data_IF_358058549057
#
_entry.id   IF_358058549057
#
_cell.length_a   1.000
_cell.length_b   1.000
_cell.length_c   1.000
_cell.angle_alpha   90.00
_cell.angle_beta   90.00
_cell.angle_gamma   90.00
#
_symmetry.space_group_name_H-M   'P 1'
#
loop_
_entity.id
_entity.type
_entity.pdbx_description
1 polymer ?
#
# COMPACT_ATOMS: atom_id res chain seq x y z
N UNK A 1 80.10 -3.22 -14.80
CA UNK A 1 79.46 -3.45 -16.30
C UNK A 1 78.34 -3.10 -16.10
N UNK A 2 77.00 -2.63 -15.97
CA UNK A 2 75.90 -2.36 -15.86
C UNK A 2 75.25 -3.33 -17.00
N UNK A 3 74.57 -4.66 -16.69
CA UNK A 3 73.65 -5.25 -17.70
C UNK A 3 72.45 -4.55 -18.37
N UNK A 4 72.46 -4.37 -19.46
CA UNK A 4 71.72 -4.04 -20.20
C UNK A 4 70.47 -4.42 -19.64
N UNK A 5 68.92 -4.13 -19.65
CA UNK A 5 67.81 -4.97 -19.31
C UNK A 5 67.18 -5.62 -20.70
N UNK A 6 67.04 -6.36 -21.89
CA UNK A 6 66.71 -6.40 -22.93
C UNK A 6 65.17 -6.62 -22.70
N UNK A 7 64.66 -5.85 -22.42
CA UNK A 7 63.08 -6.67 -22.14
C UNK A 7 62.60 -7.06 -23.64
N UNK A 8 61.97 -8.44 -23.79
CA UNK A 8 61.48 -8.66 -25.09
C UNK A 8 60.51 -7.99 -26.17
N UNK A 9 60.62 -7.31 -27.71
CA UNK A 9 60.04 -6.78 -28.16
C UNK A 9 58.25 -6.86 -27.93
N UNK A 10 57.41 -7.93 -27.75
CA UNK A 10 56.24 -8.24 -27.19
C UNK A 10 55.99 -7.94 -25.97
N UNK A 11 56.54 -7.52 -24.81
CA UNK A 11 56.43 -7.25 -23.64
C UNK A 11 55.06 -5.85 -23.75
N UNK A 12 55.30 -5.18 -24.44
CA UNK A 12 54.80 -3.79 -24.84
C UNK A 12 53.38 -3.95 -25.29
N UNK A 13 52.92 -4.89 -26.14
CA UNK A 13 52.43 -5.39 -27.02
C UNK A 13 51.07 -6.27 -26.14
N UNK A 14 51.54 -7.01 -25.18
CA UNK A 14 50.65 -7.90 -24.10
C UNK A 14 49.53 -6.11 -22.97
N UNK A 15 51.08 -5.50 -23.13
CA UNK A 15 50.38 -4.97 -21.58
C UNK A 15 49.39 -4.25 -22.62
N UNK A 16 49.50 -3.33 -24.06
CA UNK A 16 48.71 -2.42 -24.01
C UNK A 16 47.35 -3.62 -24.61
N UNK A 17 47.41 -4.66 -24.98
CA UNK A 17 45.95 -5.01 -25.17
C UNK A 17 45.28 -5.53 -23.68
N UNK A 18 46.24 -5.82 -22.44
CA UNK A 18 45.29 -6.07 -21.10
C UNK A 18 44.85 -4.78 -20.76
N UNK A 19 45.57 -3.37 -21.01
CA UNK A 19 45.24 -2.32 -20.77
C UNK A 19 44.26 -1.72 -21.67
N UNK A 20 43.71 -2.01 -22.38
CA UNK A 20 42.94 -1.78 -23.77
C UNK A 20 41.43 -2.80 -23.29
N UNK A 21 41.90 -4.02 -22.88
CA UNK A 21 40.75 -4.91 -22.48
C UNK A 21 40.33 -4.32 -21.26
N UNK A 22 40.85 -3.89 -20.08
CA UNK A 22 40.78 -3.44 -18.97
C UNK A 22 39.56 -2.21 -19.28
N UNK A 23 40.15 -1.06 -19.89
CA UNK A 23 39.33 0.17 -20.13
C UNK A 23 38.24 -0.19 -20.86
N UNK A 24 38.18 -0.92 -22.07
CA UNK A 24 36.94 -1.34 -22.53
C UNK A 24 35.86 -2.12 -21.71
N UNK A 25 36.04 -2.61 -20.74
CA UNK A 25 35.65 -3.44 -19.46
C UNK A 25 35.24 -2.12 -18.59
N UNK A 26 35.83 -1.25 -18.33
CA UNK A 26 35.40 -0.26 -17.61
C UNK A 26 34.74 0.76 -18.23
N UNK A 27 34.84 0.91 -19.30
CA UNK A 27 33.91 1.95 -19.91
C UNK A 27 32.23 1.02 -20.12
N UNK A 28 32.26 -0.08 -20.47
CA UNK A 28 31.04 -0.97 -20.15
C UNK A 28 30.46 -1.04 -18.94
N UNK A 29 31.15 -1.25 -17.84
CA UNK A 29 30.60 -1.04 -16.52
C UNK A 29 30.26 0.25 -16.67
N UNK A 30 30.83 1.19 -16.57
CA UNK A 30 30.26 2.91 -16.46
C UNK A 30 29.07 2.89 -17.87
N UNK A 31 28.67 2.29 -18.63
CA UNK A 31 27.65 2.22 -19.37
C UNK A 31 26.63 1.87 -19.09
N UNK A 32 26.72 0.55 -17.91
CA UNK A 32 25.73 -0.03 -17.56
C UNK A 32 25.01 0.54 -16.40
N UNK A 33 25.69 1.08 -15.84
CA UNK A 33 25.91 2.00 -14.59
C UNK A 33 24.78 2.76 -14.78
N UNK A 34 25.14 3.85 -15.91
CA UNK A 34 24.40 4.82 -16.36
C UNK A 34 23.31 4.41 -17.03
N UNK A 35 23.26 3.40 -17.78
CA UNK A 35 21.49 2.90 -18.69
C UNK A 35 20.70 2.50 -16.76
N UNK A 36 21.34 1.95 -16.44
CA UNK A 36 20.58 1.55 -14.38
C UNK A 36 20.13 2.93 -13.96
N UNK A 37 21.19 3.67 -14.07
CA UNK A 37 20.99 4.74 -12.96
C UNK A 37 20.02 5.58 -13.90
N UNK A 38 20.36 6.13 -14.97
CA UNK A 38 19.20 6.78 -16.11
C UNK A 38 17.56 5.93 -15.92
N UNK A 39 17.76 4.85 -16.24
CA UNK A 39 16.33 4.28 -15.95
C UNK A 39 15.59 4.33 -14.91
N UNK A 40 16.41 4.41 -13.77
CA UNK A 40 16.08 4.27 -12.15
C UNK A 40 15.34 5.78 -12.14
N UNK A 41 16.08 7.06 -12.59
CA UNK A 41 15.76 8.29 -12.33
C UNK A 41 14.38 8.82 -13.16
N UNK A 42 14.75 8.28 -14.64
CA UNK A 42 13.23 8.13 -15.90
C UNK A 42 12.03 7.57 -14.82
N UNK A 43 12.22 6.25 -14.24
CA UNK A 43 11.31 5.79 -13.60
C UNK A 43 10.45 6.32 -12.16
N UNK A 44 11.40 7.14 -11.29
CA UNK A 44 11.17 7.76 -10.57
C UNK A 44 10.39 9.06 -10.56
N UNK A 45 11.09 9.83 -11.32
CA UNK A 45 10.03 10.94 -12.16
C UNK A 45 9.29 10.90 -13.13
N UNK A 46 8.66 9.50 -13.55
CA UNK A 46 7.30 9.40 -14.12
C UNK A 46 6.52 8.93 -12.78
N UNK A 47 6.56 8.35 -11.77
CA UNK A 47 6.18 7.95 -10.62
C UNK A 47 5.70 9.23 -9.80
N UNK A 48 6.39 10.43 -9.79
CA UNK A 48 6.52 11.29 -9.05
C UNK A 48 5.65 12.26 -9.57
N UNK A 49 5.26 12.36 -11.22
CA UNK A 49 4.63 12.91 -11.83
C UNK A 49 3.36 11.86 -12.00
N UNK A 50 2.98 10.94 -11.63
CA UNK A 50 1.29 10.35 -11.51
C UNK A 50 1.04 10.23 -10.12
N UNK A 51 1.79 10.28 -9.42
CA UNK A 51 1.45 10.73 -7.58
C UNK A 51 1.02 12.48 -7.68
N UNK A 52 1.22 13.24 -8.37
CA UNK A 52 0.91 14.70 -8.75
C UNK A 52 -0.26 14.86 -8.49
N UNK A 53 -1.47 13.87 -9.68
CA UNK A 53 -2.29 14.24 -9.57
C UNK A 53 -3.07 14.23 -8.88
N UNK A 54 -2.76 13.07 -7.47
CA UNK A 54 -3.15 12.36 -6.25
C UNK A 54 -3.18 13.78 -5.25
N UNK A 55 -3.63 14.79 -4.80
CA UNK A 55 -3.56 15.57 -3.65
C UNK A 55 -3.61 15.03 -2.37
N UNK A 56 -4.17 14.09 -2.23
CA UNK A 56 -4.22 13.60 -0.79
C UNK A 56 -3.58 12.10 -0.77
N UNK A 57 -2.95 12.22 0.01
CA UNK A 57 -1.49 10.77 0.43
C UNK A 57 -2.44 10.65 1.95
N UNK A 58 -2.48 9.29 2.20
CA UNK A 58 -2.46 8.61 3.47
C UNK A 58 -1.76 7.27 3.74
N UNK A 59 -1.93 6.87 4.62
CA UNK A 59 -0.87 5.68 5.18
C UNK A 59 -1.84 4.43 5.88
N UNK A 60 -1.95 3.55 5.67
CA UNK A 60 -2.10 1.92 5.82
C UNK A 60 -1.33 1.33 7.14
N UNK A 61 -1.51 0.97 8.29
CA UNK A 61 -1.13 0.65 9.42
C UNK A 61 -1.49 -0.30 10.02
N UNK A 62 -1.09 -0.85 10.66
CA UNK A 62 -1.11 -2.55 11.30
C UNK A 62 -0.29 -2.31 12.44
N UNK A 63 -0.39 -3.27 13.43
CA UNK A 63 0.89 -3.79 14.82
C UNK A 63 2.01 -3.40 13.68
N UNK A 64 2.26 -4.22 12.80
CA UNK A 64 3.80 -4.16 11.98
C UNK A 64 4.39 -3.03 12.20
N UNK A 65 3.82 -2.00 12.45
CA UNK A 65 4.47 -0.77 11.89
C UNK A 65 5.07 -0.47 13.60
N UNK A 66 4.21 -0.55 14.68
CA UNK A 66 4.72 -0.23 15.79
C UNK A 66 4.36 1.03 16.12
N UNK A 67 5.31 1.66 16.78
CA UNK A 67 5.09 3.10 17.07
C UNK A 67 5.22 3.93 16.13
N UNK A 68 3.66 4.89 16.14
CA UNK A 68 3.79 5.94 14.75
C UNK A 68 3.49 7.12 15.66
N UNK A 69 4.24 8.38 15.21
CA UNK A 69 4.25 9.42 15.09
C UNK A 69 3.32 10.03 14.40
N UNK A 70 1.74 10.46 14.17
CA UNK A 70 1.27 10.41 13.54
C UNK A 70 0.85 12.50 13.75
N UNK A 71 1.47 13.11 14.79
CA UNK A 71 1.51 14.59 14.44
C UNK A 71 2.45 14.62 13.20
N UNK A 72 3.92 14.25 13.43
CA UNK A 72 4.75 14.23 12.47
C UNK A 72 4.11 13.44 11.33
N UNK A 73 3.55 12.37 11.38
CA UNK A 73 3.10 12.23 9.80
C UNK A 73 1.82 13.58 9.53
N UNK A 74 1.40 14.33 9.80
CA UNK A 74 0.27 15.20 8.98
C UNK A 74 1.64 16.26 9.13
N UNK A 75 2.62 16.92 9.28
CA UNK A 75 3.36 17.74 9.44
C UNK A 75 4.45 17.21 8.01
N UNK A 76 4.32 15.80 7.23
CA UNK A 76 4.90 15.79 6.36
C UNK A 76 3.91 15.29 4.96
N UNK A 77 2.63 15.99 5.40
CA UNK A 77 1.67 16.43 4.33
C UNK A 77 0.77 14.80 3.99
N UNK A 78 1.05 13.85 5.17
CA UNK A 78 -0.17 12.64 5.49
C UNK A 78 -1.43 13.83 5.93
N UNK A 79 -2.82 13.35 5.46
CA UNK A 79 -3.81 13.45 5.52
C UNK A 79 -4.96 12.44 6.16
N UNK A 80 -4.63 11.26 6.05
CA UNK A 80 -5.34 10.34 6.96
C UNK A 80 -4.49 9.10 6.74
N UNK A 81 -4.96 8.39 7.82
CA UNK A 81 -4.59 6.79 7.85
C UNK A 81 -5.84 5.59 8.56
N UNK A 82 -5.24 4.64 7.60
CA UNK A 82 -6.57 3.58 7.87
C UNK A 82 -5.56 2.42 8.84
N UNK A 83 -6.61 2.43 10.02
CA UNK A 83 -5.51 0.98 10.81
C UNK A 83 -6.12 0.60 11.36
N UNK A 84 -5.13 -1.09 10.91
CA UNK A 84 -6.15 -2.28 11.15
C UNK A 84 -6.89 -2.52 12.73
N UNK A 85 -7.77 -3.24 12.48
CA UNK A 85 -8.43 -3.45 14.66
C UNK A 85 -8.17 -5.02 14.18
N UNK A 86 -9.35 -6.20 12.82
CA UNK A 86 -9.32 -7.44 13.60
C UNK A 86 -9.09 -8.12 11.86
N UNK A 87 -8.67 -9.01 12.30
CA UNK A 87 -8.78 -10.41 11.13
C UNK A 87 -9.68 -11.64 11.85
N UNK A 88 -10.31 -12.17 10.91
CA UNK A 88 -11.77 -12.95 10.95
C UNK A 88 -12.06 -12.89 12.52
N UNK A 89 -12.49 -13.88 12.63
CA UNK A 89 -13.47 -14.03 14.03
C UNK A 89 -12.48 -13.77 15.70
N UNK A 90 -11.29 -13.80 15.49
CA UNK A 90 -10.60 -13.94 16.68
C UNK A 90 -9.65 -13.18 16.63
N UNK A 91 -8.93 -12.55 15.73
CA UNK A 91 -7.24 -12.35 15.87
C UNK A 91 -7.90 -10.26 15.59
N UNK A 92 -7.42 -9.66 16.86
CA UNK A 92 -7.31 -8.35 17.41
C UNK A 92 -5.73 -7.67 16.76
N UNK A 93 -5.97 -6.15 16.43
CA UNK A 93 -4.56 -5.89 16.21
C UNK A 93 -4.00 -5.12 17.71
N UNK A 94 -2.93 -6.00 18.42
CA UNK A 94 -1.93 -5.56 19.16
C UNK A 94 -2.20 -3.84 19.73
N UNK A 95 -1.83 -3.24 18.48
CA UNK A 95 -1.43 -1.92 18.40
C UNK A 95 -2.81 -0.79 18.32
N UNK A 96 -4.07 -1.20 17.82
CA UNK A 96 -5.22 -1.03 17.40
C UNK A 96 -5.48 0.20 18.18
N UNK A 97 -5.82 0.15 19.67
CA UNK A 97 -6.24 1.31 20.49
C UNK A 97 -5.17 1.99 20.69
N UNK A 98 -4.28 1.95 20.74
CA UNK A 98 -3.21 2.41 21.47
C UNK A 98 -2.74 3.43 19.88
N UNK A 99 -2.73 2.93 18.93
CA UNK A 99 -2.52 3.94 17.96
C UNK A 99 -4.07 4.97 17.57
N UNK A 100 -5.17 4.18 17.36
CA UNK A 100 -6.33 5.60 17.57
C UNK A 100 -6.11 6.14 18.49
N UNK A 101 -5.91 6.04 19.69
CA UNK A 101 -5.84 6.96 20.85
C UNK A 101 -4.42 8.14 20.74
N UNK A 102 -3.22 7.83 20.19
CA UNK A 102 -2.44 8.30 19.44
C UNK A 102 -2.72 9.39 18.39
N UNK A 103 -3.52 8.58 17.46
CA UNK A 103 -3.68 9.57 16.18
C UNK A 103 -4.98 10.53 16.99
N UNK A 104 -5.80 10.54 17.68
CA UNK A 104 -6.32 11.85 18.02
C UNK A 104 -5.55 13.15 18.70
N UNK A 105 -5.97 14.15 18.42
CA UNK A 105 -5.52 15.49 18.13
C UNK A 105 -4.60 15.41 16.93
N UNK A 106 -3.85 14.59 16.16
CA UNK A 106 -3.84 14.62 14.78
C UNK A 106 -4.85 15.49 13.83
N UNK A 107 -3.95 15.86 13.15
CA UNK A 107 -4.90 16.79 12.07
C UNK A 107 -5.41 15.65 10.76
N UNK A 108 -5.16 14.17 11.46
CA UNK A 108 -5.57 13.39 10.09
C UNK A 108 -6.74 12.80 10.25
N UNK A 109 -7.74 12.35 9.23
CA UNK A 109 -8.75 11.58 9.04
C UNK A 109 -8.72 10.09 9.31
N UNK A 110 -9.13 9.09 10.26
CA UNK A 110 -8.82 8.40 10.66
C UNK A 110 -9.76 7.66 10.33
N UNK A 111 -9.56 6.21 9.72
CA UNK A 111 -10.43 5.20 9.42
C UNK A 111 -9.65 3.87 10.41
N UNK A 112 -10.90 2.67 10.17
CA UNK A 112 -10.22 1.71 10.23
C UNK A 112 -10.86 0.42 9.48
N UNK A 113 -10.09 -0.53 9.45
CA UNK A 113 -10.27 -1.54 8.88
C UNK A 113 -10.23 -3.24 9.25
N UNK A 114 -10.93 -3.91 8.60
CA UNK A 114 -11.18 -5.68 8.95
C UNK A 114 -10.53 -6.68 7.99
N UNK A 115 -9.83 -7.29 8.03
CA UNK A 115 -9.15 -8.26 6.76
C UNK A 115 -10.36 -9.21 7.06
N UNK A 116 -11.00 -9.73 5.91
CA UNK A 116 -12.37 -10.56 5.36
C UNK A 116 -11.63 -11.98 5.92
N UNK A 117 -11.95 -12.71 6.75
CA UNK A 117 -12.19 -14.56 6.38
C UNK A 117 -12.99 -15.10 6.26
N UNK A 118 -12.65 -16.08 4.50
CA UNK A 118 -13.73 -16.84 4.12
C UNK A 118 -14.01 -17.87 5.03
N UNK A 119 -13.20 -18.49 6.39
CA UNK A 119 -13.26 -19.46 7.02
C UNK A 119 -14.12 -19.37 7.89
N UNK A 120 -14.62 -18.29 8.76
CA UNK A 120 -15.61 -17.78 9.91
C UNK A 120 -16.40 -17.35 9.56
N UNK A 121 -17.28 -17.43 9.99
CA UNK A 121 -18.89 -16.88 9.57
C UNK A 121 -19.31 -14.94 10.06
N UNK A 122 -19.78 -14.79 9.23
CA UNK A 122 -20.01 -13.51 9.01
C UNK A 122 -20.47 -12.69 10.42
N UNK A 123 -20.96 -13.51 11.46
CA UNK A 123 -21.50 -12.90 12.59
C UNK A 123 -20.48 -13.00 13.84
N UNK A 124 -19.49 -14.30 13.64
CA UNK A 124 -18.30 -14.09 14.71
C UNK A 124 -17.37 -12.90 14.17
N UNK A 125 -17.11 -12.76 12.95
CA UNK A 125 -15.97 -11.80 12.34
C UNK A 125 -16.84 -10.20 12.46
N UNK A 126 -18.08 -10.25 13.14
CA UNK A 126 -18.66 -9.00 13.54
C UNK A 126 -18.44 -8.45 14.41
N UNK A 127 -18.66 -9.96 15.54
CA UNK A 127 -18.54 -9.54 17.16
C UNK A 127 -16.93 -9.59 17.36
N UNK A 128 -16.04 -10.07 16.95
CA UNK A 128 -14.38 -9.65 17.09
C UNK A 128 -14.67 -8.13 16.53
N UNK A 129 -14.83 -7.52 15.25
CA UNK A 129 -14.96 -6.39 15.23
C UNK A 129 -15.72 -5.15 15.79
N UNK A 130 -16.62 -5.79 16.69
CA UNK A 130 -17.35 -4.99 17.34
C UNK A 130 -16.60 -4.40 19.04
N UNK A 131 -15.95 -5.64 19.31
CA UNK A 131 -15.40 -6.13 20.89
C UNK A 131 -14.01 -5.08 20.41
N UNK A 132 -13.35 -5.00 19.44
CA UNK A 132 -12.18 -4.50 19.69
C UNK A 132 -12.17 -2.77 18.95
N UNK A 133 -13.36 -2.61 18.31
CA UNK A 133 -13.26 -1.16 18.14
C UNK A 133 -14.27 -0.27 18.72
N UNK A 134 -15.19 -0.99 19.10
CA UNK A 134 -16.60 0.00 19.82
C UNK A 134 -16.77 1.24 19.10
N UNK A 135 -16.66 2.23 20.23
CA UNK A 135 -16.59 3.74 19.41
C UNK A 135 -14.95 4.30 18.85
N UNK A 136 -14.17 3.73 18.39
CA UNK A 136 -12.82 3.69 17.66
C UNK A 136 -12.95 3.52 16.12
N UNK A 137 -13.89 3.76 15.42
CA UNK A 137 -14.34 3.82 14.21
C UNK A 137 -13.80 4.49 13.26
N UNK A 138 -13.49 6.00 13.98
CA UNK A 138 -12.76 7.14 12.65
C UNK A 138 -13.93 7.91 12.43
N UNK A 139 -13.54 8.45 11.37
CA UNK A 139 -14.26 9.83 10.38
C UNK A 139 -14.60 8.71 9.13
N UNK A 140 -13.56 8.16 8.89
CA UNK A 140 -13.65 7.42 7.75
C UNK A 140 -14.48 6.67 8.07
N UNK A 141 -14.91 6.05 5.87
CA UNK A 141 -15.98 4.69 6.06
C UNK A 141 -14.76 3.62 6.39
N UNK A 142 -15.38 1.86 6.93
CA UNK A 142 -15.35 1.43 7.57
C UNK A 142 -14.33 0.56 6.40
N UNK A 143 -13.06 0.04 6.28
CA UNK A 143 -12.51 -0.80 4.90
C UNK A 143 -13.03 -2.29 5.17
N UNK A 144 -12.96 -3.40 4.27
CA UNK A 144 -13.06 -4.42 4.31
C UNK A 144 -12.23 -5.14 3.37
N UNK A 145 -10.70 -5.58 4.29
CA UNK A 145 -9.79 -6.14 3.16
C UNK A 145 -9.77 -7.42 3.06
N UNK A 146 -10.37 -7.96 1.84
CA UNK A 146 -10.36 -8.97 1.39
C UNK A 146 -9.42 -9.29 -0.15
N UNK A 147 -8.51 -10.40 0.54
CA UNK A 147 -7.21 -11.15 0.20
C UNK A 147 -7.45 -12.24 -0.26
N UNK A 148 -6.31 -13.19 -1.24
CA UNK A 148 -6.68 -14.10 -1.28
C UNK A 148 -5.31 -15.03 -0.37
N UNK A 149 -5.65 -16.10 -0.25
CA UNK A 149 -4.80 -17.19 0.69
C UNK A 149 -5.61 -18.73 0.18
N UNK A 150 -4.44 -19.40 0.56
CA UNK A 150 -4.93 -21.07 0.15
C UNK A 150 -6.01 -21.14 -0.93
N UNK A 151 -6.71 -21.85 -1.07
CA UNK A 151 -7.68 -21.86 -2.23
C UNK A 151 -9.00 -20.95 -2.23
N UNK A 152 -8.19 -19.96 -1.76
CA UNK A 152 -9.53 -18.45 -1.69
C UNK A 152 -8.78 -17.77 -2.78
N UNK A 153 -8.95 -17.96 -3.85
CA UNK A 153 -8.76 -17.13 -4.93
C UNK A 153 -9.63 -16.34 -5.53
N UNK A 154 -9.03 -15.32 -6.73
CA UNK A 154 -10.08 -14.06 -7.27
C UNK A 154 -11.46 -15.58 -8.05
N UNK A 155 -11.03 -16.30 -8.16
CA UNK A 155 -11.90 -17.39 -8.94
C UNK A 155 -12.90 -17.49 -7.91
N UNK A 156 -12.63 -18.50 -6.49
CA UNK A 156 -13.79 -18.44 -6.11
C UNK A 156 -13.96 -17.28 -5.70
N UNK A 157 -14.32 -15.90 -5.31
CA UNK A 157 -14.91 -14.91 -5.29
C UNK A 157 -15.80 -14.38 -6.76
N UNK A 158 -15.81 -15.21 -7.82
CA UNK A 158 -16.91 -15.40 -8.66
C UNK A 158 -18.12 -16.29 -8.49
N UNK A 159 -18.06 -16.92 -7.27
CA UNK A 159 -19.22 -17.60 -6.88
C UNK A 159 -20.46 -17.44 -5.92
N UNK A 160 -21.46 -17.78 -6.46
CA UNK A 160 -22.59 -16.63 -5.20
C UNK A 160 -22.59 -17.03 -3.89
N UNK A 161 -22.02 -18.33 -4.04
CA UNK A 161 -21.95 -18.69 -2.21
C UNK A 161 -20.99 -17.72 -1.11
N UNK A 162 -19.77 -17.44 -1.61
CA UNK A 162 -19.14 -16.31 -0.90
C UNK A 162 -19.15 -14.84 -1.16
N UNK A 163 -19.96 -14.50 -2.47
CA UNK A 163 -20.47 -13.16 -2.63
C UNK A 163 -21.42 -12.88 -1.50
N UNK A 164 -22.16 -13.73 -1.28
CA UNK A 164 -23.44 -13.92 -0.46
C UNK A 164 -22.98 -13.47 0.72
N UNK A 165 -22.03 -14.82 1.08
CA UNK A 165 -21.33 -14.37 2.84
C UNK A 165 -20.82 -13.02 2.91
N UNK A 166 -19.86 -12.52 1.90
CA UNK A 166 -19.17 -11.22 1.92
C UNK A 166 -20.40 -10.34 1.97
N UNK A 167 -21.49 -9.97 1.57
CA UNK A 167 -22.40 -9.36 1.21
C UNK A 167 -23.16 -9.04 2.99
N UNK A 168 -23.36 -10.39 3.50
CA UNK A 168 -23.98 -10.57 4.76
C UNK A 168 -23.17 -9.83 5.79
N UNK A 169 -21.94 -9.98 5.79
CA UNK A 169 -20.83 -9.39 6.77
C UNK A 169 -20.92 -7.72 6.41
N UNK A 170 -21.23 -7.80 5.06
CA UNK A 170 -21.18 -6.23 5.32
C UNK A 170 -22.29 -5.44 5.62
N UNK A 171 -23.13 -6.26 5.10
CA UNK A 171 -24.25 -5.50 5.97
C UNK A 171 -24.81 -5.42 6.70
N UNK A 172 -24.23 -6.54 7.90
CA UNK A 172 -23.84 -6.26 9.24
C UNK A 172 -23.50 -5.54 9.91
N UNK A 173 -22.33 -5.21 9.59
CA UNK A 173 -21.29 -3.92 10.05
C UNK A 173 -21.83 -2.51 9.26
N UNK A 174 -22.74 -2.81 7.98
CA UNK A 174 -23.38 -1.34 8.36
C UNK A 174 -24.52 -1.30 8.88
N UNK A 175 -25.44 -2.45 9.51
CA UNK A 175 -26.05 -2.34 10.17
C UNK A 175 -25.89 -1.62 11.82
N UNK A 176 -24.29 -2.34 12.51
CA UNK A 176 -24.09 -1.86 13.23
C UNK A 176 -23.73 -0.56 13.96
N UNK A 177 -22.82 -0.20 12.89
CA UNK A 177 -22.16 1.35 13.00
C UNK A 177 -22.66 2.18 12.62
N UNK A 178 -23.60 2.53 11.26
CA UNK A 178 -24.41 3.38 10.30
C UNK A 178 -23.17 3.74 9.67
N UNK A 179 -22.11 3.26 9.42
CA UNK A 179 -21.14 3.55 8.49
C UNK A 179 -20.73 3.12 7.48
N UNK A 180 -20.63 4.18 6.26
CA UNK A 180 -20.24 3.86 4.60
C UNK A 180 -19.23 3.04 5.09
N UNK A 181 -19.07 2.38 4.07
CA UNK A 181 -18.18 0.36 3.75
C UNK A 181 -17.15 0.72 2.49
N UNK A 182 -16.51 0.47 2.19
CA UNK A 182 -15.67 0.27 1.39
C UNK A 182 -14.61 -1.28 1.11
N UNK A 183 -14.91 -1.61 0.34
CA UNK A 183 -14.15 -2.89 -0.11
C UNK A 183 -12.66 -2.64 -0.60
N UNK A 184 -11.78 -3.29 0.30
CA UNK A 184 -9.84 -3.31 0.25
C UNK A 184 -9.92 -4.20 -0.86
N UNK A 185 -9.18 -4.51 -1.66
CA UNK A 185 -8.88 -5.79 -2.76
C UNK A 185 -7.78 -5.36 -3.51
N UNK A 186 -7.25 -6.58 -4.60
CA UNK A 186 -6.82 -6.37 -5.68
C UNK A 186 -7.65 -6.28 -6.61
N UNK A 187 -7.11 -5.87 -8.19
CA UNK A 187 -7.80 -5.17 -9.59
C UNK A 187 -8.74 -7.28 -9.86
N UNK A 188 -8.06 -8.37 -9.58
CA UNK A 188 -8.35 -9.26 -9.89
C UNK A 188 -9.84 -9.62 -9.22
N UNK A 189 -9.39 -9.79 -7.88
CA UNK A 189 -11.09 -9.88 -7.02
C UNK A 189 -11.55 -8.57 -6.71
N UNK A 190 -11.45 -7.01 -7.29
CA UNK A 190 -12.47 -6.40 -7.60
C UNK A 190 -13.07 -6.23 -8.91
N UNK A 191 -12.81 -7.53 -10.22
CA UNK A 191 -12.96 -7.56 -11.52
C UNK A 191 -14.17 -8.99 -10.83
N UNK A 192 -13.98 -9.59 -9.64
CA UNK A 192 -14.74 -10.67 -9.77
C UNK A 192 -16.49 -10.46 -9.23
N UNK A 193 -15.54 -9.15 -8.01
CA UNK A 193 -16.69 -8.80 -7.07
C UNK A 193 -17.55 -7.69 -8.05
N UNK A 194 -17.34 -6.82 -8.85
CA UNK A 194 -17.94 -5.70 -9.67
C UNK A 194 -19.43 -5.96 -10.38
N UNK A 195 -19.10 -6.96 -10.44
CA UNK A 195 -20.35 -7.84 -11.79
C UNK A 195 -21.53 -8.39 -10.38
N UNK A 196 -21.12 -8.21 -9.21
CA UNK A 196 -22.05 -8.65 -8.63
C UNK A 196 -22.65 -7.39 -7.60
N UNK A 197 -23.57 -7.90 -6.58
CA UNK A 197 -24.55 -6.73 -5.47
C UNK A 197 -23.15 -5.95 -4.88
N UNK A 198 -22.05 -6.56 -4.79
CA UNK A 198 -20.82 -5.85 -3.99
C UNK A 198 -20.59 -4.71 -4.82
N UNK A 199 -20.64 -4.92 -5.84
CA UNK A 199 -20.47 -3.82 -6.53
C UNK A 199 -20.87 -2.37 -6.73
N UNK A 200 -21.82 -2.37 -5.72
CA UNK A 200 -22.44 -0.80 -5.58
C UNK A 200 -21.00 -0.42 -4.22
N UNK A 201 -20.35 -0.88 -3.55
CA UNK A 201 -19.57 -0.24 -2.73
C UNK A 201 -18.55 0.39 -3.37
N UNK A 202 -18.10 1.65 -2.77
CA UNK A 202 -16.68 2.26 -3.13
C UNK A 202 -15.67 1.27 -2.95
N UNK A 203 -14.53 1.23 -3.49
CA UNK A 203 -13.21 0.11 -3.79
C UNK A 203 -12.04 1.12 -3.43
N UNK A 204 -11.46 0.39 -2.44
CA UNK A 204 -9.88 0.86 -2.15
C UNK A 204 -9.03 -0.72 -3.06
N UNK A 205 -8.54 -0.08 -3.93
CA UNK A 205 -7.73 -1.12 -5.22
C UNK A 205 -6.42 -0.95 -4.53
N UNK A 206 -5.29 -2.55 -4.23
CA UNK A 206 -4.17 -2.44 -4.01
C UNK A 206 -3.30 -2.62 -5.56
N UNK A 207 -3.14 -1.60 -6.25
CA UNK A 207 -2.06 -1.91 -7.61
C UNK A 207 -1.24 -0.81 -7.44
N UNK A 208 -0.02 -0.99 -7.85
CA UNK A 208 1.21 0.17 -8.56
C UNK A 208 1.09 0.66 -9.76
N UNK A 209 -0.32 0.86 -9.95
CA UNK A 209 -0.74 1.46 -11.37
C UNK A 209 -1.39 2.57 -10.65
N UNK A 210 -1.09 3.41 -11.66
CA UNK A 210 -1.80 4.95 -11.21
C UNK A 210 -2.30 5.65 -11.95
N UNK A 211 -2.33 5.24 -13.10
CA UNK A 211 -2.87 5.48 -14.66
C UNK A 211 -4.25 5.23 -14.60
N UNK A 212 -5.16 6.74 -15.01
CA UNK A 212 -6.68 6.67 -15.44
C UNK A 212 -7.54 5.21 -14.96
N UNK A 213 -7.78 5.69 -13.51
CA UNK A 213 -8.11 4.90 -12.18
C UNK A 213 -9.85 5.19 -12.68
N UNK A 214 -10.53 4.06 -12.25
CA UNK A 214 -11.92 4.37 -12.23
C UNK A 214 -12.35 5.03 -11.26
N UNK A 215 -13.44 5.72 -11.21
CA UNK A 215 -14.11 6.85 -10.29
C UNK A 215 -14.45 6.09 -9.12
N UNK A 216 -15.15 4.43 -9.52
CA UNK A 216 -15.56 3.95 -8.28
C UNK A 216 -14.67 3.27 -7.39
N UNK A 217 -13.08 3.44 -7.74
CA UNK A 217 -12.34 3.44 -6.74
C UNK A 217 -11.70 4.88 -5.95
N UNK A 218 -12.62 4.73 -4.66
CA UNK A 218 -12.11 6.15 -3.67
C UNK A 218 -10.68 6.11 -3.41
N UNK A 219 -9.37 5.26 -3.01
CA UNK A 219 -8.56 5.02 -2.46
C UNK A 219 -7.64 3.94 -3.51
N UNK A 220 -6.60 3.97 -3.35
CA UNK A 220 -5.33 3.68 -4.41
C UNK A 220 -4.57 3.20 -3.16
N UNK A 221 -4.17 1.82 -3.10
CA UNK A 221 -3.20 1.59 -2.41
C UNK A 221 -1.83 0.89 -3.38
N UNK A 222 -0.83 1.94 -3.42
CA UNK A 222 0.40 1.86 -4.41
C UNK A 222 1.74 1.65 -4.42
N UNK A 223 1.84 1.19 -2.60
CA UNK A 223 2.92 0.88 -2.52
C UNK A 223 2.67 -0.06 -1.01
N UNK A 224 2.62 -1.05 -0.67
CA UNK A 224 2.42 -1.71 1.03
C UNK A 224 3.67 -1.51 1.54
N UNK A 225 4.90 -1.21 0.92
CA UNK A 225 5.76 -1.20 2.02
C UNK A 225 6.72 -0.02 1.79
N UNK A 226 5.72 1.03 1.81
CA UNK A 226 6.56 3.22 1.88
C UNK A 226 7.41 3.02 2.85
N UNK A 227 8.79 3.70 2.34
CA UNK A 227 9.62 4.27 3.67
C UNK A 227 9.21 5.31 4.05
N UNK A 228 8.84 5.59 5.02
CA UNK A 228 9.14 7.17 5.80
C UNK A 228 9.66 7.55 6.76
N UNK A 229 10.14 8.70 6.94
CA UNK A 229 11.63 8.86 8.31
C UNK A 229 10.29 9.70 9.03
N UNK A 230 10.40 8.93 9.72
CA UNK A 230 9.49 9.32 11.28
C UNK A 230 10.42 9.43 12.84
N UNK A 231 10.56 10.46 13.25
CA UNK A 231 11.39 10.85 14.49
C UNK A 231 13.11 10.62 14.14
N UNK A 232 13.62 10.45 12.81
CA UNK A 232 15.28 10.08 12.60
C UNK A 232 15.07 8.74 12.27
N UNK A 233 14.33 7.73 12.20
CA UNK A 233 13.83 6.57 12.04
C UNK A 233 13.21 6.56 10.70
N UNK A 234 13.86 5.84 10.13
CA UNK A 234 12.53 4.31 9.06
C UNK A 234 11.65 3.92 9.21
N UNK A 235 10.60 4.14 8.44
CA UNK A 235 9.26 3.44 9.24
C UNK A 235 8.71 2.72 7.60
N UNK A 236 8.36 1.56 7.53
CA UNK A 236 7.77 0.99 6.50
C UNK A 236 6.10 1.17 6.74
N UNK A 237 5.47 1.64 5.75
CA UNK A 237 4.30 1.81 5.91
C UNK A 237 3.03 1.32 4.64
N UNK A 238 1.71 1.59 4.41
CA UNK A 238 0.93 1.33 3.39
C UNK A 238 1.15 2.74 2.86
N UNK A 239 1.21 2.83 1.52
CA UNK A 239 1.45 4.54 1.36
C UNK A 239 -0.07 4.12 0.31
N UNK A 240 -1.34 5.14 0.31
CA UNK A 240 -2.54 5.64 -0.06
C UNK A 240 -2.38 6.69 -0.69
N UNK A 241 -3.28 6.35 -1.45
CA UNK A 241 -3.80 7.92 -2.20
C UNK A 241 -5.07 8.13 -2.25
N UNK A 242 -6.15 8.65 -2.08
CA UNK A 242 -7.56 9.33 -2.13
C UNK A 242 -7.46 9.62 -3.51
N UNK A 243 -8.36 8.87 -4.76
CA UNK A 243 -8.66 9.06 -5.53
C UNK A 243 -9.57 10.28 -6.46
N UNK A 244 -9.30 11.00 -6.03
CA UNK A 244 -10.31 13.04 -6.31
C UNK A 244 -9.24 13.84 -5.69
N UNK A 245 -9.87 14.86 -5.80
CA UNK A 245 -9.29 16.75 -5.60
C UNK A 245 -9.11 17.06 -3.75
N UNK A 246 -8.67 17.40 -3.84
CA UNK A 246 -9.25 18.08 -1.77
C UNK A 246 -10.40 18.47 -1.95
N UNK A 247 -11.11 19.28 -2.81
CA UNK A 247 -12.28 19.45 -2.55
C UNK A 247 -13.38 18.21 -2.77
N UNK A 248 -13.25 16.97 -3.18
CA UNK A 248 -14.06 15.96 -2.84
C UNK A 248 -13.50 15.02 -1.76
N UNK A 249 -12.43 15.33 -1.55
CA UNK A 249 -11.84 14.78 -0.32
C UNK A 249 -12.22 15.48 1.35
N UNK A 250 -12.78 16.76 1.07
CA UNK A 250 -13.42 17.63 2.24
C UNK A 250 -15.12 16.79 2.21
N UNK A 251 -15.50 17.31 1.40
CA UNK A 251 -16.83 16.43 1.04
C UNK A 251 -16.94 15.05 1.78
N UNK A 252 -15.51 14.40 1.59
CA UNK A 252 -15.80 12.62 1.63
C UNK A 252 -15.66 12.86 3.20
N UNK A 253 -15.29 13.46 3.91
CA UNK A 253 -14.61 13.16 5.44
C UNK A 253 -15.65 13.88 6.01
N UNK A 254 -17.01 14.59 5.63
CA UNK A 254 -18.14 15.15 6.25
C UNK A 254 -19.24 14.76 5.79
N UNK A 255 -19.29 12.92 5.15
CA UNK A 255 -20.67 12.26 4.98
C UNK A 255 -20.58 11.03 6.03
#
# INVERSE_FOLDING_TARGET
MKRRRIEPIYTNTYKQLRNRSRRLRFFSILLILAVIFGGWFGYRHYRDQQLSHYPVKGVALSQSNGFVDFQQLAQKGVQFAYLRATSGATYTDDQFQSSYDRSQGSHLAIGVYHVYSYTTSPQAQLKNFEEEVGQRHGQLPIAVQVTTYGDYDARYLRQAAPQKRLQQFMSLLRQHYDKRLIIWCTPSIWQSLDRSSLGRYRTWVQTANLSHQNQRFAFIGYNANATIKLNGQSQTVGAVVFNGSKRQWRSWITQ
#
